data_IF_200178466640
#
_entry.id   IF_200178466640
#
_cell.length_a   1.000
_cell.length_b   1.000
_cell.length_c   1.000
_cell.angle_alpha   90.00
_cell.angle_beta   90.00
_cell.angle_gamma   90.00
#
_symmetry.space_group_name_H-M   'P 1'
#
loop_
_entity.id
_entity.type
_entity.pdbx_description
1 polymer ?
#
# COMPACT_ATOMS: atom_id res chain seq x y z
N UNK A 1 0.84 14.91 8.69
CA UNK A 1 0.96 14.07 10.09
C UNK A 1 -0.20 15.56 10.87
N UNK A 2 1.00 16.62 11.05
CA UNK A 2 0.79 18.04 11.74
C UNK A 2 -0.89 18.33 11.53
N UNK A 3 -1.15 18.74 9.69
CA UNK A 3 -2.43 19.56 9.15
C UNK A 3 -3.19 18.34 9.93
N UNK A 4 -3.36 17.40 9.87
CA UNK A 4 -4.31 15.59 9.99
C UNK A 4 -5.05 16.34 11.70
N UNK A 5 -3.87 15.98 12.07
CA UNK A 5 -4.43 15.85 13.93
C UNK A 5 -5.00 17.62 14.16
N UNK A 6 -4.19 18.72 13.55
CA UNK A 6 -5.28 19.85 13.70
C UNK A 6 -6.49 20.06 12.75
N UNK A 7 -6.48 19.34 12.11
CA UNK A 7 -8.14 19.43 11.10
C UNK A 7 -9.04 18.42 12.45
N UNK A 8 -8.72 17.45 13.27
CA UNK A 8 -9.07 16.77 13.83
C UNK A 8 -9.57 17.70 15.23
N UNK A 9 -8.65 18.00 15.63
CA UNK A 9 -8.63 19.23 16.71
C UNK A 9 -10.28 20.41 16.47
N UNK A 10 -9.64 20.92 15.33
CA UNK A 10 -10.67 22.10 14.74
C UNK A 10 -11.97 21.08 14.14
N UNK A 11 -12.35 19.95 14.46
CA UNK A 11 -13.47 19.29 13.98
C UNK A 11 -14.53 19.11 15.39
N UNK A 12 -13.44 18.37 16.38
CA UNK A 12 -13.82 18.35 17.91
C UNK A 12 -14.31 19.86 18.48
N UNK A 13 -13.72 21.18 17.80
CA UNK A 13 -14.15 22.53 18.11
C UNK A 13 -15.75 22.82 17.64
N UNK A 14 -15.96 22.66 16.13
CA UNK A 14 -16.94 22.50 15.61
C UNK A 14 -18.19 21.83 15.75
N UNK A 15 -18.01 20.55 16.45
CA UNK A 15 -18.75 20.26 17.10
C UNK A 15 -19.55 20.47 18.55
N UNK A 16 -18.61 21.29 19.22
CA UNK A 16 -18.32 21.88 20.58
C UNK A 16 -19.14 23.18 20.30
N UNK A 17 -19.05 23.84 19.10
CA UNK A 17 -19.92 25.06 19.03
C UNK A 17 -21.34 24.97 18.23
N UNK A 18 -21.60 23.74 17.42
CA UNK A 18 -22.84 23.14 17.07
C UNK A 18 -23.50 22.95 18.21
N UNK A 19 -23.45 21.99 19.56
CA UNK A 19 -23.76 21.54 20.60
C UNK A 19 -24.02 23.02 21.27
N UNK A 20 -23.43 23.60 21.10
CA UNK A 20 -23.36 25.15 22.25
C UNK A 20 -24.65 25.96 21.39
N UNK A 21 -24.82 25.75 19.98
CA UNK A 21 -25.72 26.71 19.61
C UNK A 21 -27.37 25.50 19.63
N UNK A 22 -27.22 24.82 19.97
CA UNK A 22 -28.76 23.73 19.73
C UNK A 22 -28.85 23.49 21.48
N UNK A 23 -28.13 24.52 21.93
CA UNK A 23 -29.31 24.58 23.49
C UNK A 23 -29.89 26.06 24.13
N UNK A 24 -30.11 27.01 22.60
CA UNK A 24 -30.70 28.17 22.37
C UNK A 24 -31.89 27.79 21.68
N UNK A 25 -32.44 26.40 21.33
CA UNK A 25 -33.52 26.55 20.41
C UNK A 25 -34.49 25.33 20.58
N UNK A 26 -35.72 25.27 20.61
CA UNK A 26 -36.52 24.35 21.00
C UNK A 26 -36.49 23.00 20.48
N UNK A 27 -35.62 22.97 19.41
CA UNK A 27 -35.28 21.61 18.55
C UNK A 27 -34.09 20.81 19.46
N UNK A 28 -33.37 21.41 20.40
CA UNK A 28 -32.17 21.31 20.64
C UNK A 28 -32.66 19.95 22.42
N UNK A 29 -31.98 20.14 23.89
CA UNK A 29 -31.93 19.75 24.95
C UNK A 29 -32.96 20.76 25.35
N UNK A 30 -33.72 20.12 25.87
CA UNK A 30 -34.90 21.21 27.19
C UNK A 30 -35.42 20.28 28.35
N UNK A 31 -34.64 21.09 29.63
CA UNK A 31 -34.54 20.80 30.79
C UNK A 31 -33.40 20.80 31.30
N UNK A 32 -33.12 20.78 32.76
CA UNK A 32 -31.41 20.83 33.43
C UNK A 32 -30.38 19.36 33.12
N UNK A 33 -31.24 18.63 33.06
CA UNK A 33 -30.54 17.10 32.72
C UNK A 33 -29.98 17.05 31.48
N UNK A 34 -30.78 17.13 30.84
CA UNK A 34 -30.13 16.95 29.01
C UNK A 34 -29.12 18.18 28.54
N UNK A 35 -29.62 19.35 29.33
CA UNK A 35 -28.68 20.65 29.09
C UNK A 35 -27.41 20.24 29.60
N UNK A 36 -27.40 20.23 31.00
CA UNK A 36 -25.99 19.85 31.60
C UNK A 36 -25.33 18.58 30.85
N UNK A 37 -25.95 17.31 30.63
CA UNK A 37 -25.31 15.92 29.95
C UNK A 37 -24.66 16.28 28.50
N UNK A 38 -25.18 17.77 27.73
CA UNK A 38 -24.71 17.88 26.64
C UNK A 38 -23.42 19.39 26.44
N UNK A 39 -23.61 19.79 27.36
CA UNK A 39 -22.67 20.93 27.83
C UNK A 39 -20.84 20.29 28.89
N UNK A 40 -21.61 19.17 29.34
CA UNK A 40 -20.35 18.50 29.75
C UNK A 40 -19.79 17.97 28.47
N UNK A 41 -20.11 17.00 27.86
CA UNK A 41 -19.74 16.58 26.33
C UNK A 41 -19.03 17.50 25.60
N UNK A 42 -19.59 18.27 25.79
CA UNK A 42 -18.88 19.37 24.70
C UNK A 42 -17.62 19.97 25.35
N UNK A 43 -17.49 20.49 26.66
CA UNK A 43 -16.45 20.69 27.63
C UNK A 43 -15.22 19.75 27.74
N UNK A 44 -15.48 18.40 27.40
CA UNK A 44 -14.71 17.05 27.21
C UNK A 44 -14.44 17.18 26.00
N UNK A 45 -15.09 17.77 24.91
CA UNK A 45 -14.74 17.76 23.55
C UNK A 45 -14.19 18.48 22.89
N UNK A 46 -14.05 19.63 24.04
CA UNK A 46 -12.97 20.91 24.04
C UNK A 46 -11.45 20.42 24.45
N UNK A 47 -11.96 19.64 25.43
CA UNK A 47 -10.12 18.98 26.22
C UNK A 47 -9.36 18.20 25.31
N UNK A 48 -10.30 16.99 24.69
CA UNK A 48 -9.94 16.23 23.62
C UNK A 48 -9.61 16.75 22.23
N UNK A 49 -10.15 17.77 21.75
CA UNK A 49 -9.62 18.76 20.70
C UNK A 49 -8.10 19.55 20.89
N UNK A 50 -7.82 19.92 22.35
CA UNK A 50 -6.53 20.28 22.48
C UNK A 50 -5.37 19.15 22.84
N UNK A 51 -6.01 18.25 23.01
CA UNK A 51 -5.09 16.82 22.93
C UNK A 51 -4.75 16.78 21.57
N UNK A 52 -5.61 16.37 20.74
CA UNK A 52 -5.55 16.21 19.45
C UNK A 52 -4.14 16.99 18.77
N UNK A 53 -4.09 18.52 19.00
CA UNK A 53 -3.50 19.74 18.50
C UNK A 53 -1.67 19.40 19.30
N UNK A 54 -1.73 19.35 20.83
CA UNK A 54 -0.67 19.37 21.42
C UNK A 54 -0.18 18.23 21.23
N UNK A 55 -0.34 17.26 21.74
CA UNK A 55 0.42 15.90 21.99
C UNK A 55 0.64 15.34 20.34
N UNK A 56 1.59 14.49 20.45
CA UNK A 56 1.95 13.08 19.21
C UNK A 56 0.76 12.74 18.65
N UNK A 57 0.94 11.86 17.42
CA UNK A 57 0.01 11.33 16.87
C UNK A 57 -0.02 9.97 17.53
N UNK A 58 -1.78 9.49 18.22
CA UNK A 58 -1.84 8.92 19.34
C UNK A 58 -1.46 7.21 18.52
N UNK A 59 -1.44 6.65 19.72
CA UNK A 59 -1.04 5.16 19.15
C UNK A 59 -2.19 4.32 18.47
N UNK A 60 -2.16 3.31 17.88
CA UNK A 60 -3.28 2.82 17.51
C UNK A 60 -4.27 2.17 18.53
N UNK A 61 -3.92 2.16 19.29
CA UNK A 61 -4.84 1.51 20.88
C UNK A 61 -5.53 3.04 21.13
N UNK A 62 -4.98 4.11 21.28
CA UNK A 62 -4.98 5.29 21.59
C UNK A 62 -6.43 6.33 20.21
N UNK A 63 -6.15 5.54 19.21
CA UNK A 63 -6.70 6.32 18.40
C UNK A 63 -8.25 5.02 18.54
N UNK A 64 -8.44 4.29 18.96
CA UNK A 64 -9.51 3.31 18.97
C UNK A 64 -10.44 3.86 19.94
N UNK A 65 -9.60 3.42 21.02
CA UNK A 65 -10.36 4.62 22.38
C UNK A 65 -10.87 6.01 22.17
N UNK A 66 -10.47 6.69 21.33
CA UNK A 66 -10.79 7.99 20.72
C UNK A 66 -12.19 7.78 19.72
N UNK A 67 -12.39 6.86 19.01
CA UNK A 67 -13.09 6.28 18.31
C UNK A 67 -14.81 6.17 19.17
N UNK A 68 -14.28 5.17 20.17
CA UNK A 68 -15.02 4.82 21.10
C UNK A 68 -16.17 5.79 21.69
N UNK A 69 -14.95 6.45 22.26
CA UNK A 69 -15.76 7.83 23.04
C UNK A 69 -16.19 8.92 22.46
N UNK A 70 -16.06 8.82 21.30
CA UNK A 70 -16.60 9.79 20.28
C UNK A 70 -18.00 9.58 19.93
N UNK A 71 -17.89 7.97 19.57
CA UNK A 71 -19.16 7.49 18.87
C UNK A 71 -20.32 7.45 20.76
N UNK A 72 -19.84 7.24 21.56
CA UNK A 72 -20.38 6.60 23.02
C UNK A 72 -20.97 8.37 23.24
N UNK A 73 -19.85 9.27 23.04
CA UNK A 73 -20.56 10.90 23.17
C UNK A 73 -21.30 11.21 22.55
N UNK A 74 -21.37 11.87 21.07
CA UNK A 74 -22.09 11.42 20.36
C UNK A 74 -23.62 10.48 19.99
N UNK A 75 -23.78 9.63 20.69
CA UNK A 75 -24.76 8.94 21.08
C UNK A 75 -25.82 9.32 22.29
N UNK A 76 -25.14 9.73 22.97
CA UNK A 76 -25.44 10.22 24.41
C UNK A 76 -25.98 11.58 23.85
N UNK A 77 -25.28 12.31 22.93
CA UNK A 77 -25.21 14.12 22.78
C UNK A 77 -26.81 13.80 21.65
N UNK A 78 -26.87 12.82 21.09
CA UNK A 78 -27.88 12.59 20.24
C UNK A 78 -29.40 12.76 21.19
N UNK A 79 -29.35 11.53 21.84
CA UNK A 79 -30.41 11.10 22.71
C UNK A 79 -30.90 12.01 23.53
N UNK A 80 -30.23 13.43 24.03
CA UNK A 80 -30.61 14.74 24.70
C UNK A 80 -31.54 15.48 23.89
N UNK A 81 -31.73 15.28 22.58
CA UNK A 81 -32.10 16.24 21.87
C UNK A 81 -33.83 16.16 22.25
N UNK A 82 -34.64 17.62 22.26
CA UNK A 82 -35.99 17.16 22.26
C UNK A 82 -37.09 16.81 21.58
N UNK A 83 -36.04 17.11 20.04
CA UNK A 83 -37.34 16.53 18.96
C UNK A 83 -36.80 15.26 18.41
N UNK A 84 -38.02 14.69 17.67
CA UNK A 84 -37.79 13.51 17.19
C UNK A 84 -37.19 13.32 15.66
N UNK A 85 -36.79 14.30 15.03
CA UNK A 85 -36.14 14.49 13.73
C UNK A 85 -34.97 14.71 14.00
N UNK A 86 -34.58 15.96 14.97
CA UNK A 86 -33.28 16.30 15.39
C UNK A 86 -32.62 15.43 16.21
N UNK A 87 -33.21 14.56 16.83
CA UNK A 87 -32.44 13.27 17.18
C UNK A 87 -32.09 12.20 16.61
N UNK A 88 -32.57 12.08 15.05
CA UNK A 88 -32.20 11.38 14.10
C UNK A 88 -30.96 11.84 13.13
N UNK A 89 -31.83 13.09 13.34
CA UNK A 89 -30.10 14.01 11.92
C UNK A 89 -29.44 14.15 12.91
N UNK A 90 -28.73 14.30 14.61
CA UNK A 90 -27.82 13.91 14.86
C UNK A 90 -27.10 12.99 15.05
N UNK A 91 -27.17 11.88 14.15
CA UNK A 91 -26.11 10.63 14.06
C UNK A 91 -25.74 10.57 12.82
N UNK A 92 -25.64 12.29 12.04
CA UNK A 92 -24.97 12.29 11.17
C UNK A 92 -23.32 12.46 11.25
N UNK A 93 -23.63 13.28 12.44
CA UNK A 93 -21.98 13.62 13.02
C UNK A 93 -21.44 12.63 13.52
N UNK A 94 -21.41 11.11 13.55
CA UNK A 94 -21.45 9.86 13.60
C UNK A 94 -20.13 9.63 12.37
N UNK A 95 -20.83 10.17 10.98
CA UNK A 95 -19.82 10.00 9.88
C UNK A 95 -18.44 10.43 9.78
N UNK A 96 -18.25 11.50 11.06
CA UNK A 96 -16.98 12.83 10.90
C UNK A 96 -16.00 11.32 11.38
N UNK A 97 -16.67 10.67 12.71
CA UNK A 97 -15.99 9.64 13.43
C UNK A 97 -15.28 8.50 12.28
N UNK A 98 -16.20 7.84 11.56
CA UNK A 98 -16.34 6.80 10.38
C UNK A 98 -14.95 7.17 9.71
N UNK A 99 -14.56 8.36 9.79
CA UNK A 99 -13.26 8.42 9.16
C UNK A 99 -12.11 7.91 9.56
N UNK A 100 -11.68 8.01 10.82
CA UNK A 100 -10.73 7.35 10.86
C UNK A 100 -10.69 6.03 11.13
N UNK A 101 -11.81 4.66 10.95
CA UNK A 101 -11.70 3.79 10.97
C UNK A 101 -11.09 3.54 9.68
N UNK A 102 -12.05 4.67 8.72
CA UNK A 102 -11.63 4.03 7.32
C UNK A 102 -10.27 4.47 7.04
N UNK A 103 -9.82 5.24 7.04
CA UNK A 103 -8.53 5.50 6.53
C UNK A 103 -7.07 5.15 7.62
N UNK A 104 -7.43 4.86 9.00
CA UNK A 104 -6.29 4.78 9.54
C UNK A 104 -6.59 3.44 10.51
N UNK A 105 -7.73 2.59 10.66
CA UNK A 105 -7.64 1.65 11.78
C UNK A 105 -8.07 0.12 10.49
N UNK A 106 -8.99 0.44 9.39
CA UNK A 106 -9.09 -0.31 8.46
C UNK A 106 -10.55 -0.84 8.68
N UNK A 107 -10.70 -2.29 7.74
CA UNK A 107 -11.81 -2.41 7.86
C UNK A 107 -12.56 -3.10 8.94
N UNK A 108 -11.78 -3.90 9.64
CA UNK A 108 -12.98 -4.24 10.76
C UNK A 108 -13.40 -3.59 11.65
N UNK A 109 -12.46 -2.46 12.15
CA UNK A 109 -12.53 -1.25 12.89
C UNK A 109 -14.00 -0.29 12.35
N UNK A 110 -14.12 0.08 10.93
CA UNK A 110 -14.99 0.22 10.17
C UNK A 110 -16.62 -0.63 10.75
N UNK A 111 -16.12 -1.52 10.32
CA UNK A 111 -17.75 -2.45 10.66
C UNK A 111 -18.20 -2.20 11.94
N UNK A 112 -17.04 -2.14 12.97
CA UNK A 112 -17.69 -2.03 14.02
C UNK A 112 -18.75 -0.53 14.58
N UNK A 113 -17.97 0.40 13.59
CA UNK A 113 -18.26 1.92 13.85
C UNK A 113 -19.98 2.10 13.28
N UNK A 114 -19.72 1.25 12.09
CA UNK A 114 -20.93 1.00 11.45
C UNK A 114 -22.19 0.81 12.14
N UNK A 115 -22.01 -0.39 12.54
CA UNK A 115 -22.92 -1.40 13.68
C UNK A 115 -23.12 -0.61 14.94
N UNK A 116 -22.23 -0.48 15.39
CA UNK A 116 -22.78 0.77 16.55
C UNK A 116 -23.61 1.97 16.19
N UNK A 117 -23.60 2.53 15.16
CA UNK A 117 -24.55 3.58 14.15
C UNK A 117 -25.64 3.30 13.61
N UNK A 118 -25.85 2.12 13.30
CA UNK A 118 -26.66 1.37 12.70
C UNK A 118 -27.67 1.15 14.60
N UNK A 119 -26.99 0.59 15.44
CA UNK A 119 -27.80 -0.09 16.62
C UNK A 119 -28.47 0.82 16.85
N UNK A 120 -27.55 2.14 17.39
CA UNK A 120 -27.96 3.55 17.72
C UNK A 120 -28.72 4.01 16.89
N UNK A 121 -29.29 4.36 15.71
CA UNK A 121 -29.97 4.20 14.67
C UNK A 121 -31.34 4.01 15.19
N UNK A 122 -31.31 2.74 15.33
CA UNK A 122 -32.46 1.69 15.89
C UNK A 122 -33.29 1.73 16.95
N UNK A 123 -32.22 1.81 17.87
CA UNK A 123 -32.97 2.40 19.39
C UNK A 123 -33.75 4.06 19.09
N UNK A 124 -32.93 5.07 18.60
CA UNK A 124 -33.47 6.11 18.15
C UNK A 124 -35.16 6.28 17.83
N UNK A 125 -34.63 5.44 16.62
CA UNK A 125 -36.25 4.99 15.71
C UNK A 125 -37.20 4.68 16.80
N UNK A 126 -36.79 3.29 17.48
CA UNK A 126 -37.59 2.91 18.20
C UNK A 126 -38.36 3.90 19.61
N UNK A 127 -37.39 4.73 19.88
CA UNK A 127 -37.58 5.89 20.92
C UNK A 127 -38.69 6.78 20.69
N UNK A 128 -38.49 7.18 19.85
CA UNK A 128 -39.31 8.29 18.32
C UNK A 128 -40.70 7.39 18.49
N UNK A 129 -41.01 6.21 18.26
CA UNK A 129 -42.32 6.31 18.06
C UNK A 129 -42.82 5.58 18.86
N UNK A 130 -42.34 4.98 19.85
CA UNK A 130 -42.85 4.30 21.22
C UNK A 130 -43.07 5.48 22.19
N UNK A 131 -42.32 6.51 22.30
CA UNK A 131 -42.67 7.65 23.19
C UNK A 131 -42.81 8.75 22.86
N UNK A 132 -42.54 9.18 21.60
CA UNK A 132 -42.83 10.88 21.48
C UNK A 132 -44.36 10.40 19.96
N UNK A 133 -44.17 9.43 19.76
CA UNK A 133 -45.78 9.02 18.41
C UNK A 133 -45.60 9.22 17.04
N UNK A 134 -43.89 9.21 17.04
CA UNK A 134 -43.36 9.43 15.20
C UNK A 134 -43.72 8.46 14.43
N UNK A 135 -44.16 9.16 13.10
CA UNK A 135 -44.50 8.03 12.14
C UNK A 135 -43.39 7.41 11.37
N UNK A 136 -43.38 5.85 11.32
CA UNK A 136 -41.80 5.63 10.55
C UNK A 136 -41.90 6.16 9.00
N UNK A 137 -42.79 6.76 8.47
CA UNK A 137 -42.11 7.59 7.59
C UNK A 137 -41.64 8.94 7.23
N UNK A 138 -41.74 9.64 8.64
CA UNK A 138 -40.93 10.53 9.40
C UNK A 138 -39.27 10.20 9.57
N UNK A 139 -39.22 9.11 10.73
CA UNK A 139 -38.33 8.19 10.96
C UNK A 139 -37.42 8.16 9.67
N UNK A 140 -38.21 7.78 8.53
CA UNK A 140 -37.61 6.82 7.62
C UNK A 140 -37.06 8.62 6.70
N UNK A 141 -38.13 9.95 6.01
CA UNK A 141 -37.27 10.68 5.85
C UNK A 141 -36.60 11.25 6.26
N UNK A 142 -36.15 11.44 7.40
CA UNK A 142 -34.89 12.55 8.04
C UNK A 142 -34.08 12.04 8.55
N UNK A 143 -34.07 9.79 9.14
CA UNK A 143 -33.01 8.87 8.98
C UNK A 143 -32.09 8.61 7.89
N UNK A 144 -32.99 8.49 6.95
CA UNK A 144 -32.17 7.94 5.76
C UNK A 144 -30.82 8.81 5.46
N UNK A 145 -31.02 10.02 5.06
CA UNK A 145 -29.74 10.73 4.66
C UNK A 145 -28.48 10.88 6.07
N UNK A 146 -28.70 10.38 7.38
CA UNK A 146 -28.07 9.98 8.48
C UNK A 146 -27.46 8.56 7.98
N UNK A 147 -28.09 7.46 7.99
CA UNK A 147 -27.16 6.93 7.42
C UNK A 147 -26.52 6.40 6.16
N UNK A 148 -27.13 7.29 5.39
CA UNK A 148 -26.61 6.89 3.98
C UNK A 148 -25.16 7.38 4.70
N UNK A 149 -24.94 9.04 5.00
CA UNK A 149 -23.69 9.43 5.48
C UNK A 149 -22.62 8.60 6.08
N UNK A 150 -23.54 7.70 7.57
CA UNK A 150 -22.48 7.44 8.12
C UNK A 150 -21.91 6.08 8.17
N UNK A 151 -23.26 5.01 7.35
CA UNK A 151 -22.54 3.58 6.55
C UNK A 151 -22.27 3.79 5.33
N UNK A 152 -23.01 4.93 4.25
CA UNK A 152 -22.75 4.39 3.12
C UNK A 152 -21.18 4.70 2.58
N UNK A 153 -21.92 5.84 2.50
CA UNK A 153 -20.31 6.75 2.26
C UNK A 153 -19.04 6.40 2.84
N UNK A 154 -18.98 6.01 4.31
CA UNK A 154 -17.45 4.96 4.93
C UNK A 154 -17.38 4.21 4.14
N UNK A 155 -18.18 3.21 3.87
CA UNK A 155 -18.15 1.85 2.95
C UNK A 155 -18.00 2.29 1.79
N UNK A 156 -18.50 3.48 0.73
CA UNK A 156 -18.02 3.28 -0.29
C UNK A 156 -16.56 4.03 -0.64
N UNK A 157 -16.03 4.94 0.47
CA UNK A 157 -14.53 5.36 0.40
C UNK A 157 -13.87 4.27 0.80
N UNK A 158 -13.85 2.83 1.28
CA UNK A 158 -13.26 1.96 1.40
C UNK A 158 -13.47 1.10 0.81
N UNK A 159 -14.14 0.76 -0.04
CA UNK A 159 -13.95 0.07 -1.72
C UNK A 159 -13.40 0.32 -2.05
N UNK A 160 -13.57 2.07 -2.31
CA UNK A 160 -12.74 2.99 -3.02
C UNK A 160 -10.88 2.64 -3.03
N UNK A 161 -11.02 3.14 -1.65
CA UNK A 161 -9.32 2.89 -1.05
C UNK A 161 -8.48 2.01 -1.15
N UNK A 162 -9.33 0.60 -0.77
CA UNK A 162 -8.69 -0.76 -1.44
C UNK A 162 -8.49 -0.79 -2.58
N UNK A 163 -9.48 -1.28 -3.89
CA UNK A 163 -9.21 -0.84 -5.09
C UNK A 163 -8.39 0.14 -5.80
N UNK A 164 -7.78 1.13 -5.41
CA UNK A 164 -6.70 2.02 -5.65
C UNK A 164 -5.59 1.53 -5.10
N UNK A 165 -5.39 0.87 -3.84
CA UNK A 165 -4.51 0.36 -3.29
C UNK A 165 -3.63 -0.99 -4.04
N UNK A 166 -4.76 -1.63 -4.51
CA UNK A 166 -4.37 -3.08 -5.14
C UNK A 166 -3.85 -2.52 -6.38
N UNK A 167 -4.60 -1.73 -7.04
CA UNK A 167 -4.17 -0.95 -8.48
C UNK A 167 -2.98 -0.54 -8.42
N UNK A 168 -2.46 0.48 -7.33
CA UNK A 168 -1.25 1.18 -7.54
C UNK A 168 0.01 -0.06 -7.14
N UNK A 169 -0.35 -0.92 -5.95
CA UNK A 169 0.77 -2.02 -6.02
C UNK A 169 0.82 -2.94 -7.44
N UNK A 170 0.19 -3.37 -7.92
CA UNK A 170 -0.10 -4.35 -9.45
C UNK A 170 0.68 -3.31 -10.24
N UNK A 171 0.48 -2.08 -10.06
CA UNK A 171 1.78 -0.86 -11.34
C UNK A 171 2.65 -1.22 -10.78
N UNK A 172 2.90 -0.98 -9.89
CA UNK A 172 4.79 -1.08 -8.68
C UNK A 172 5.22 -2.32 -9.47
N UNK A 173 4.76 -3.46 -9.33
CA UNK A 173 5.10 -4.95 -9.67
C UNK A 173 5.18 -5.03 -11.04
N UNK A 174 4.11 -4.53 -11.80
CA UNK A 174 4.05 -4.41 -13.64
C UNK A 174 5.28 -3.31 -13.69
N UNK A 175 5.41 -2.23 -13.17
CA UNK A 175 6.54 -1.30 -13.56
C UNK A 175 8.02 -1.86 -13.50
N UNK A 176 8.19 -2.89 -12.38
CA UNK A 176 9.52 -3.54 -12.40
C UNK A 176 10.17 -4.90 -12.86
N UNK A 177 8.90 -5.04 -13.87
CA UNK A 177 9.17 -6.60 -14.60
C UNK A 177 9.28 -6.27 -16.39
N UNK A 178 10.08 -6.53 -16.79
CA UNK A 178 9.96 -7.21 -18.10
C UNK A 178 8.41 -7.54 -19.23
N UNK A 179 7.69 -7.06 -19.77
CA UNK A 179 6.57 -7.82 -19.97
C UNK A 179 6.74 -9.15 -20.84
N UNK A 180 7.50 -9.20 -21.63
CA UNK A 180 7.68 -10.34 -22.31
C UNK A 180 8.49 -11.28 -21.99
N UNK A 181 8.94 -11.42 -20.53
CA UNK A 181 9.93 -12.45 -20.08
C UNK A 181 9.36 -12.97 -18.71
N UNK A 182 8.71 -11.91 -17.91
CA UNK A 182 8.25 -11.85 -16.42
C UNK A 182 9.69 -11.34 -15.20
N UNK A 183 10.77 -11.65 -15.87
CA UNK A 183 11.73 -10.86 -15.11
C UNK A 183 11.87 -9.62 -14.77
N UNK A 184 12.28 -9.77 -13.55
CA UNK A 184 13.01 -8.16 -13.11
C UNK A 184 13.09 -7.26 -14.37
N UNK A 185 12.76 -6.16 -14.82
CA UNK A 185 13.78 -5.16 -15.34
C UNK A 185 14.90 -4.58 -14.71
N UNK A 186 15.52 -3.74 -15.59
CA UNK A 186 16.60 -2.69 -14.93
C UNK A 186 16.24 -1.77 -13.54
N UNK A 187 14.88 -1.61 -13.50
CA UNK A 187 13.96 -1.07 -12.29
C UNK A 187 13.80 -1.06 -11.31
N UNK A 188 13.46 -3.01 -11.19
CA UNK A 188 13.35 -3.58 -10.51
C UNK A 188 14.68 -4.36 -9.76
N UNK A 189 15.57 -4.39 -10.65
CA UNK A 189 16.88 -5.12 -9.52
C UNK A 189 17.12 -3.63 -8.82
N UNK A 190 17.16 -2.56 -9.22
CA UNK A 190 18.04 -1.27 -8.13
C UNK A 190 16.72 -1.71 -7.07
N UNK A 191 15.65 -1.88 -7.04
CA UNK A 191 14.56 -1.80 -6.48
C UNK A 191 14.51 -2.48 -5.49
N UNK A 192 15.01 -4.19 -5.75
CA UNK A 192 15.43 -5.49 -5.30
C UNK A 192 16.89 -5.22 -4.29
N UNK A 193 17.40 -4.96 -4.54
CA UNK A 193 19.05 -4.65 -4.00
C UNK A 193 18.95 -3.61 -3.05
N UNK A 194 18.09 -2.48 -3.34
CA UNK A 194 17.94 -1.36 -2.33
C UNK A 194 16.88 -2.04 -1.02
N UNK A 195 16.54 -2.95 -0.91
CA UNK A 195 15.35 -3.63 -0.07
C UNK A 195 16.21 -4.72 0.55
N UNK A 196 17.17 -5.75 -0.21
CA UNK A 196 18.67 -6.26 0.47
C UNK A 196 19.58 -5.62 1.24
N UNK A 197 19.59 -4.24 1.02
CA UNK A 197 20.39 -3.42 1.56
C UNK A 197 19.92 -3.70 3.11
N UNK A 198 18.63 -2.86 3.29
CA UNK A 198 17.45 -2.68 4.58
C UNK A 198 18.24 -3.62 5.33
N UNK A 199 17.86 -5.22 4.53
CA UNK A 199 17.52 -6.57 5.89
C UNK A 199 19.12 -7.13 6.19
N UNK A 200 20.65 -5.69 6.57
CA UNK A 200 21.13 -6.35 6.84
C UNK A 200 22.09 -7.36 7.12
N UNK A 201 22.84 -8.00 5.60
CA UNK A 201 22.64 -8.77 5.26
C UNK A 201 24.33 -8.64 5.65
N UNK A 202 24.65 -8.96 6.52
CA UNK A 202 26.27 -9.68 7.00
C UNK A 202 27.12 -9.93 6.47
N UNK A 203 28.32 -9.59 5.50
CA UNK A 203 29.67 -10.31 5.27
C UNK A 203 29.08 -11.63 4.08
N UNK A 204 28.89 -11.07 3.23
CA UNK A 204 28.36 -12.00 1.94
C UNK A 204 29.04 -11.19 0.88
N UNK A 205 29.59 -12.07 -0.26
CA UNK A 205 29.70 -12.18 -1.48
C UNK A 205 29.05 -12.11 -2.40
N UNK A 206 28.94 -10.94 -3.42
CA UNK A 206 28.45 -10.69 -4.54
C UNK A 206 28.97 -10.96 -5.90
N UNK A 207 27.70 -11.66 -6.27
CA UNK A 207 28.20 -12.17 -7.93
C UNK A 207 26.92 -11.26 -8.72
N UNK A 208 28.22 -10.81 -9.94
CA UNK A 208 27.03 -10.26 -10.70
C UNK A 208 27.59 -10.71 -12.22
N UNK A 209 26.39 -11.16 -12.85
CA UNK A 209 26.30 -11.91 -14.57
C UNK A 209 25.97 -11.33 -15.02
N UNK A 210 26.44 -10.95 -16.36
CA UNK A 210 25.61 -10.52 -17.44
C UNK A 210 26.05 -11.04 -18.39
N UNK A 211 24.69 -11.45 -18.81
CA UNK A 211 24.60 -12.37 -20.53
C UNK A 211 23.60 -11.75 -21.70
N UNK A 212 24.52 -12.35 -22.54
CA UNK A 212 23.63 -11.78 -24.01
C UNK A 212 23.72 -12.76 -24.80
N UNK A 213 22.56 -12.21 -25.53
CA UNK A 213 21.89 -13.63 -26.66
C UNK A 213 22.84 -13.43 -27.93
N UNK A 214 23.59 -14.31 -27.93
CA UNK A 214 24.22 -14.58 -29.17
C UNK A 214 23.27 -14.35 -30.62
N UNK A 215 23.66 -13.85 -31.82
CA UNK A 215 22.82 -13.55 -32.75
C UNK A 215 21.45 -13.62 -32.64
N UNK A 216 20.90 -12.31 -31.50
CA UNK A 216 18.99 -12.41 -31.87
C UNK A 216 19.11 -11.67 -32.54
N UNK A 217 19.26 -10.39 -33.46
CA UNK A 217 19.34 -9.83 -34.52
C UNK A 217 19.27 -10.52 -36.07
N UNK A 218 20.17 -11.40 -36.19
CA UNK A 218 20.22 -12.40 -37.42
C UNK A 218 18.86 -13.21 -37.94
N UNK A 219 18.53 -13.81 -36.43
CA UNK A 219 17.88 -14.43 -35.83
C UNK A 219 16.08 -13.35 -36.42
N UNK A 220 16.42 -12.32 -35.92
CA UNK A 220 14.89 -11.85 -36.23
C UNK A 220 14.81 -11.12 -37.54
N UNK A 221 15.95 -10.95 -37.97
CA UNK A 221 16.29 -10.27 -39.45
C UNK A 221 15.96 -11.60 -40.33
N UNK A 222 15.74 -13.02 -40.13
CA UNK A 222 16.05 -14.29 -40.68
C UNK A 222 14.46 -14.69 -40.49
N UNK A 223 13.82 -14.78 -39.56
CA UNK A 223 13.05 -15.71 -38.81
C UNK A 223 11.95 -14.77 -38.44
N UNK A 224 11.78 -13.41 -38.14
CA UNK A 224 10.76 -12.66 -37.58
C UNK A 224 11.00 -12.34 -35.96
N UNK A 225 10.28 -11.39 -36.08
CA UNK A 225 10.56 -10.91 -34.33
C UNK A 225 9.81 -11.55 -33.35
N UNK A 226 9.33 -12.91 -33.52
CA UNK A 226 8.53 -13.84 -32.87
C UNK A 226 9.43 -15.08 -32.48
N UNK A 227 10.41 -15.05 -33.44
CA UNK A 227 11.41 -16.30 -33.13
C UNK A 227 12.52 -16.38 -32.29
N UNK A 228 12.91 -14.64 -32.12
CA UNK A 228 13.78 -13.96 -30.83
C UNK A 228 12.72 -13.51 -29.97
N UNK A 229 11.97 -13.09 -29.87
CA UNK A 229 10.67 -13.74 -28.71
C UNK A 229 10.95 -14.91 -27.78
N UNK A 230 10.46 -16.11 -28.67
CA UNK A 230 10.57 -17.71 -27.91
C UNK A 230 12.04 -17.99 -27.48
N UNK A 231 13.26 -17.28 -28.03
CA UNK A 231 14.31 -17.29 -27.57
C UNK A 231 14.80 -16.34 -26.15
N UNK A 232 14.08 -15.55 -26.44
CA UNK A 232 14.12 -14.41 -24.87
C UNK A 232 13.79 -15.14 -23.69
N UNK A 233 12.28 -15.68 -24.08
CA UNK A 233 11.69 -16.44 -22.81
C UNK A 233 12.15 -17.53 -22.84
N UNK A 234 12.79 -18.30 -23.54
CA UNK A 234 13.46 -19.50 -23.49
C UNK A 234 14.54 -19.47 -22.19
N UNK A 235 15.12 -18.30 -22.27
CA UNK A 235 16.65 -17.45 -21.30
C UNK A 235 15.82 -17.59 -20.21
N UNK A 236 14.70 -16.70 -20.04
CA UNK A 236 14.34 -16.39 -19.13
C UNK A 236 13.52 -17.54 -18.02
N UNK A 237 13.40 -18.63 -19.02
CA UNK A 237 12.82 -19.57 -18.57
C UNK A 237 14.03 -20.67 -17.35
N UNK A 238 14.78 -20.64 -18.41
CA UNK A 238 16.45 -21.35 -17.89
C UNK A 238 16.69 -20.28 -16.66
N UNK A 239 16.63 -19.02 -16.43
CA UNK A 239 17.17 -18.20 -15.69
C UNK A 239 16.19 -18.60 -14.15
N UNK A 240 14.89 -18.43 -14.67
CA UNK A 240 14.14 -18.35 -13.64
C UNK A 240 14.28 -19.76 -13.06
N UNK A 241 14.62 -21.00 -13.29
CA UNK A 241 14.74 -22.25 -12.57
C UNK A 241 15.77 -22.85 -11.80
N UNK A 242 17.03 -21.64 -12.44
CA UNK A 242 18.29 -21.45 -11.98
C UNK A 242 18.85 -20.74 -11.17
N UNK A 243 18.27 -19.61 -10.98
CA UNK A 243 17.98 -19.02 -9.81
C UNK A 243 17.45 -19.13 -8.33
N UNK A 244 18.43 -19.00 -7.29
CA UNK A 244 17.75 -19.60 -6.02
C UNK A 244 16.61 -18.67 -5.20
N UNK A 245 16.26 -18.57 -4.28
CA UNK A 245 15.67 -17.68 -3.19
C UNK A 245 16.37 -16.73 -2.69
N UNK A 246 16.81 -15.69 -2.97
CA UNK A 246 17.43 -14.65 -2.61
C UNK A 246 18.15 -13.87 -3.58
N UNK A 247 18.25 -14.91 -4.62
CA UNK A 247 19.36 -14.37 -5.82
C UNK A 247 18.18 -13.37 -6.74
N UNK A 248 18.69 -12.39 -7.43
CA UNK A 248 17.68 -11.78 -8.49
C UNK A 248 18.19 -12.40 -9.95
N UNK A 249 17.33 -12.69 -11.00
CA UNK A 249 17.39 -12.63 -12.35
C UNK A 249 16.57 -11.37 -12.88
N UNK A 250 17.07 -10.80 -13.98
CA UNK A 250 16.37 -9.27 -14.52
C UNK A 250 17.14 -9.78 -16.49
N UNK A 251 15.75 -9.18 -17.30
CA UNK A 251 16.23 -8.58 -18.17
C UNK A 251 16.37 -6.79 -18.36
N UNK A 252 17.67 -6.78 -18.69
CA UNK A 252 17.77 -5.42 -18.56
C UNK A 252 18.18 -3.85 -19.87
N UNK A 253 18.07 -5.03 -20.85
CA UNK A 253 17.98 -4.90 -22.41
C UNK A 253 17.25 -5.91 -23.47
N UNK A 254 17.56 -5.40 -24.81
CA UNK A 254 16.85 -6.16 -26.00
C UNK A 254 16.96 -7.81 -25.64
N UNK A 255 18.63 -7.98 -25.63
CA UNK A 255 18.93 -9.08 -25.39
C UNK A 255 19.93 -9.43 -23.88
N UNK A 256 19.59 -8.30 -23.24
CA UNK A 256 20.81 -8.31 -22.22
C UNK A 256 20.16 -9.00 -21.02
N UNK A 257 20.93 -9.86 -20.10
CA UNK A 257 20.06 -10.54 -18.81
C UNK A 257 21.21 -10.30 -17.89
N UNK A 258 20.77 -10.25 -17.03
CA UNK A 258 21.30 -9.83 -15.53
C UNK A 258 21.08 -10.56 -14.24
N UNK A 259 21.84 -11.25 -14.04
CA UNK A 259 21.87 -12.09 -12.67
C UNK A 259 22.38 -11.61 -11.55
N UNK A 260 22.13 -11.37 -10.20
CA UNK A 260 22.37 -11.52 -8.63
C UNK A 260 22.46 -12.08 -7.68
N UNK A 261 23.58 -12.83 -7.50
CA UNK A 261 23.42 -13.92 -6.49
C UNK A 261 24.58 -13.26 -5.22
N UNK A 262 24.41 -13.81 -4.05
CA UNK A 262 24.65 -14.18 -3.04
C UNK A 262 25.44 -15.31 -2.57
N UNK A 263 26.49 -15.74 -2.95
CA UNK A 263 27.11 -16.85 -2.28
C UNK A 263 27.64 -16.87 -0.93
N UNK A 264 27.34 -16.97 0.11
CA UNK A 264 27.79 -17.23 1.28
C UNK A 264 29.37 -17.86 1.35
N UNK A 265 30.04 -18.40 0.13
CA UNK A 265 31.95 -18.66 0.28
C UNK A 265 32.53 -18.08 -0.94
N UNK A 266 33.49 -18.04 -1.25
CA UNK A 266 34.23 -17.18 -2.52
C UNK A 266 34.70 -18.72 -3.26
N UNK A 267 34.31 -19.94 -2.70
CA UNK A 267 34.59 -20.82 -3.86
C UNK A 267 33.27 -21.16 -4.33
N UNK A 268 32.47 -21.00 -3.92
CA UNK A 268 30.64 -20.96 -4.70
C UNK A 268 30.67 -20.13 -5.84
N UNK A 269 31.69 -19.05 -6.46
CA UNK A 269 31.48 -17.72 -7.10
C UNK A 269 31.16 -18.40 -8.43
N UNK A 270 32.59 -19.34 -8.99
CA UNK A 270 32.66 -20.48 -10.15
C UNK A 270 31.13 -20.88 -10.60
N UNK A 271 30.90 -21.72 -9.57
CA UNK A 271 30.18 -22.34 -9.45
C UNK A 271 28.51 -22.16 -9.72
N UNK A 272 28.34 -20.45 -9.21
CA UNK A 272 26.97 -19.73 -8.80
C UNK A 272 27.19 -19.16 -10.76
N UNK A 273 28.47 -18.66 -11.63
CA UNK A 273 28.88 -18.53 -12.72
C UNK A 273 27.84 -19.17 -13.56
N UNK A 274 28.33 -20.75 -13.44
CA UNK A 274 28.33 -21.58 -14.10
C UNK A 274 27.18 -22.52 -14.22
N UNK A 275 26.32 -22.06 -13.42
CA UNK A 275 24.84 -22.72 -12.98
C UNK A 275 24.14 -21.87 -13.85
N UNK A 276 24.01 -20.47 -13.39
CA UNK A 276 23.23 -19.60 -14.15
C UNK A 276 23.96 -19.09 -15.71
N UNK A 277 24.55 -19.65 -16.19
CA UNK A 277 25.17 -19.43 -17.51
C UNK A 277 24.98 -20.38 -18.31
N UNK A 278 25.29 -22.07 -18.31
CA UNK A 278 25.37 -23.00 -19.07
C UNK A 278 23.78 -23.31 -19.64
N UNK A 279 23.69 -22.96 -21.42
CA UNK A 279 22.55 -23.56 -21.84
C UNK A 279 21.94 -25.20 -20.88
N UNK A 280 20.96 -24.98 -21.42
CA UNK A 280 20.34 -26.48 -21.37
C UNK A 280 20.53 -27.13 -22.87
N UNK A 281 21.25 -27.92 -22.59
CA UNK A 281 21.11 -29.25 -23.60
C UNK A 281 19.83 -29.66 -24.32
N UNK A 282 19.30 -29.18 -25.42
CA UNK A 282 17.82 -29.17 -26.20
C UNK A 282 17.89 -28.68 -27.35
N UNK A 283 16.87 -29.00 -27.83
CA UNK A 283 16.63 -28.45 -30.01
C UNK A 283 16.85 -27.38 -30.47
N UNK A 284 16.89 -26.47 -29.90
CA UNK A 284 17.26 -25.05 -29.84
C UNK A 284 18.78 -24.78 -29.70
N UNK A 285 19.59 -24.48 -30.95
CA UNK A 285 20.44 -23.61 -30.75
C UNK A 285 21.22 -22.24 -30.52
N UNK A 286 20.75 -21.85 -29.31
CA UNK A 286 21.03 -20.48 -29.14
C UNK A 286 21.89 -20.24 -28.08
N UNK A 287 22.86 -19.36 -28.15
CA UNK A 287 23.97 -19.23 -27.13
C UNK A 287 24.16 -17.92 -26.83
N UNK A 288 24.75 -17.37 -25.27
CA UNK A 288 24.33 -16.71 -24.65
C UNK A 288 26.37 -16.26 -24.56
N UNK A 289 26.69 -14.90 -24.43
CA UNK A 289 27.78 -14.35 -23.94
C UNK A 289 27.89 -14.20 -22.87
N UNK A 290 28.41 -14.19 -21.93
CA UNK A 290 28.91 -14.41 -20.23
C UNK A 290 30.09 -13.36 -20.03
N UNK A 291 29.78 -12.72 -19.08
CA UNK A 291 30.70 -11.58 -18.30
C UNK A 291 30.01 -11.83 -16.59
N UNK A 292 31.30 -12.12 -15.87
CA UNK A 292 31.14 -12.13 -14.85
C UNK A 292 32.18 -10.76 -13.70
N UNK A 293 31.60 -10.02 -13.05
CA UNK A 293 32.20 -9.79 -11.76
C UNK A 293 31.42 -10.35 -10.12
N UNK A 294 32.57 -9.94 -9.28
CA UNK A 294 32.03 -9.90 -7.70
C UNK A 294 33.32 -9.69 -7.13
N UNK A 295 32.45 -9.17 -5.68
CA UNK A 295 32.76 -8.52 -4.65
C UNK A 295 32.70 -9.32 -3.09
N UNK A 296 33.84 -9.44 -2.34
CA UNK A 296 33.77 -9.37 -1.14
C UNK A 296 33.17 -8.50 -0.08
N UNK A 297 31.57 -8.28 0.31
CA UNK A 297 31.85 -7.69 1.16
C UNK A 297 31.98 -7.51 2.48
N UNK A 298 32.97 -6.60 3.26
CA UNK A 298 33.50 -6.41 4.11
C UNK A 298 33.06 -4.97 4.62
N UNK A 299 31.92 -4.77 5.48
CA UNK A 299 31.46 -3.53 6.13
C UNK A 299 30.95 -2.41 5.22
N UNK A 300 31.24 -2.27 3.75
CA UNK A 300 30.70 -1.35 3.11
C UNK A 300 29.06 -1.69 2.14
N UNK A 301 28.42 -0.75 1.62
CA UNK A 301 27.57 -1.08 0.94
C UNK A 301 28.12 -1.83 -0.80
N UNK A 302 27.09 -2.46 -1.14
CA UNK A 302 27.46 -2.96 -2.74
C UNK A 302 27.34 -2.03 -4.10
N UNK A 303 28.01 -2.02 -4.31
CA UNK A 303 28.40 -0.90 -5.27
C UNK A 303 28.02 -1.79 -6.71
N UNK A 304 27.20 -2.15 -7.24
CA UNK A 304 26.07 -2.69 -8.13
C UNK A 304 27.11 -2.31 -9.21
N UNK A 305 27.05 -1.05 -9.53
CA UNK A 305 26.95 -0.18 -10.80
C UNK A 305 28.48 0.15 -11.60
N UNK A 306 29.12 -0.35 -9.98
CA UNK A 306 30.62 -0.86 -10.39
C UNK A 306 31.03 -2.11 -11.00
N UNK A 307 30.08 -3.46 -10.15
CA UNK A 307 30.21 -4.68 -10.54
C UNK A 307 29.63 -5.01 -11.86
N UNK A 308 28.44 -4.15 -12.26
CA UNK A 308 27.52 -4.39 -13.65
C UNK A 308 28.80 -3.90 -14.70
N UNK A 309 30.02 -2.75 -14.12
CA UNK A 309 30.90 -2.38 -15.60
C UNK A 309 31.74 -3.15 -15.79
N UNK A 310 31.97 -3.60 -14.63
CA UNK A 310 33.00 -4.67 -14.44
C UNK A 310 32.78 -5.88 -15.41
N UNK A 311 31.45 -6.22 -15.31
CA UNK A 311 30.69 -7.85 -15.57
C UNK A 311 30.75 -7.26 -17.08
N UNK A 312 30.33 -5.81 -17.46
CA UNK A 312 30.02 -5.90 -18.78
C UNK A 312 31.77 -5.87 -19.45
N UNK A 313 32.48 -5.11 -19.25
CA UNK A 313 33.96 -5.08 -19.32
C UNK A 313 34.35 -6.71 -20.53
N UNK A 314 33.68 -7.62 -18.74
CA UNK A 314 34.48 -8.86 -19.27
C UNK A 314 33.67 -9.87 -20.38
N UNK A 315 31.71 -9.37 -20.58
CA UNK A 315 31.27 -9.39 -21.50
C UNK A 315 32.00 -9.10 -22.91
N UNK A 316 32.44 -8.00 -22.73
CA UNK A 316 33.07 -7.70 -24.35
C UNK A 316 34.07 -8.21 -24.94
N UNK A 317 35.02 -8.82 -23.78
CA UNK A 317 36.03 -9.45 -24.56
C UNK A 317 35.74 -10.60 -25.17
N UNK A 318 34.84 -11.55 -24.25
CA UNK A 318 34.06 -12.93 -24.48
C UNK A 318 33.95 -12.38 -25.85
N UNK A 319 32.78 -11.55 -26.54
CA UNK A 319 32.25 -11.34 -27.76
C UNK A 319 33.61 -10.44 -28.71
N UNK A 320 34.48 -10.06 -28.14
CA UNK A 320 35.56 -9.63 -29.02
C UNK A 320 36.19 -11.08 -29.46
N UNK A 321 36.73 -11.74 -28.54
CA UNK A 321 37.75 -13.03 -28.98
C UNK A 321 36.61 -14.01 -29.67
N UNK A 322 35.03 -14.06 -29.86
CA UNK A 322 34.29 -15.05 -30.94
C UNK A 322 34.10 -14.13 -32.02
N UNK A 323 34.43 -12.73 -32.32
CA UNK A 323 34.33 -12.15 -33.54
C UNK A 323 33.23 -11.63 -34.05
N UNK A 324 32.20 -11.57 -32.64
CA UNK A 324 30.61 -11.40 -33.13
C UNK A 324 30.61 -9.54 -32.63
N UNK A 325 31.84 -9.13 -32.53
CA UNK A 325 31.67 -7.11 -32.76
C UNK A 325 31.40 -7.26 -34.35
N UNK A 326 30.07 -6.21 -34.23
CA UNK A 326 30.49 -5.15 -35.52
C UNK A 326 31.64 -4.48 -35.32
N UNK A 327 32.27 -4.09 -36.61
CA UNK A 327 33.24 -3.38 -36.92
C UNK A 327 32.86 -1.78 -36.31
N UNK A 328 31.22 -1.22 -36.26
CA UNK A 328 31.15 -0.10 -36.75
C UNK A 328 30.20 0.66 -35.61
N UNK A 329 30.35 0.51 -34.38
CA UNK A 329 30.04 0.93 -32.77
C UNK A 329 31.00 1.48 -32.55
#
# INVERSE_FOLDING_TARGET
>A
MRQLKVGIGVLCFSIVLFAGATQFIPLGPQGVWPRSIQAIAAAVAVIVGLCWIMFPWPSRRGMVAFVIWADVTLAIAAATFSDPTARLSAVVYLSLVGLLPTFFLGRRALVIHCGFALALFGVLVTMNILVDGATWFSQFTYGAPALAAVVLMPAIIQVVLEGGRDSILAAAVSANRDPLTGLLNRRGVTTAIDLLHQDRIDAVNVVVVLMDVDGLKELNDTRGHGAGDEILKAVAAMLTARTRVGEIAARIGGDEFLVVAFPGRAEDIESTVRRVSTPRAGIDSWSVSVGAAWQSRTGGGIDLDSLVQQADYELYKVKSSRGMLDPQH
#
